data_IF_504179984756
#
_entry.id   IF_504179984756
#
_cell.length_a   1.000
_cell.length_b   1.000
_cell.length_c   1.000
_cell.angle_alpha   90.00
_cell.angle_beta   90.00
_cell.angle_gamma   90.00
#
_symmetry.space_group_name_H-M   'P 1'
#
loop_
_entity.id
_entity.type
_entity.pdbx_description
1 polymer ?
#
# COMPACT_ATOMS: atom_id res chain seq x y z
N UNK A 1 -10.92 26.33 -22.20
CA UNK A 1 -11.51 24.87 -23.61
C UNK A 1 -12.73 25.23 -23.81
N UNK A 2 -13.72 24.91 -23.56
CA UNK A 2 -14.94 24.53 -24.46
C UNK A 2 -15.72 26.23 -25.06
N UNK A 3 -15.78 27.07 -23.86
CA UNK A 3 -16.08 28.51 -24.14
C UNK A 3 -14.99 28.57 -25.12
N UNK A 4 -13.76 28.81 -25.27
CA UNK A 4 -12.77 29.08 -25.96
C UNK A 4 -13.65 28.58 -27.67
N UNK A 5 -12.99 27.13 -27.71
CA UNK A 5 -13.90 26.51 -29.27
C UNK A 5 -15.44 27.31 -29.26
N UNK A 6 -16.40 27.65 -28.64
CA UNK A 6 -17.78 27.84 -28.64
C UNK A 6 -17.45 29.73 -28.98
N UNK A 7 -16.19 30.23 -29.18
CA UNK A 7 -16.27 31.50 -29.05
C UNK A 7 -16.89 32.61 -27.96
N UNK A 8 -17.57 31.91 -27.07
CA UNK A 8 -18.27 33.12 -26.37
C UNK A 8 -17.40 33.57 -25.07
N UNK A 9 -18.04 35.15 -25.68
CA UNK A 9 -17.49 36.28 -24.77
C UNK A 9 -18.06 36.15 -23.57
N UNK A 10 -17.70 36.42 -22.22
CA UNK A 10 -18.12 37.23 -20.98
C UNK A 10 -17.58 38.20 -20.82
N UNK A 11 -19.12 38.58 -20.12
CA UNK A 11 -19.07 39.84 -19.30
C UNK A 11 -18.83 39.93 -18.16
N UNK A 12 -18.33 40.64 -17.11
CA UNK A 12 -18.43 40.67 -15.82
C UNK A 12 -19.34 41.41 -15.22
N UNK A 13 -20.01 41.09 -14.34
CA UNK A 13 -21.54 42.16 -13.96
C UNK A 13 -20.76 43.00 -12.96
N UNK A 14 -19.73 43.26 -12.72
CA UNK A 14 -18.62 44.32 -11.69
C UNK A 14 -18.38 44.65 -12.15
N UNK A 15 -16.59 45.08 -11.40
CA UNK A 15 -15.76 45.91 -12.71
C UNK A 15 -14.63 44.91 -13.13
N UNK A 16 -14.94 43.81 -13.40
CA UNK A 16 -13.78 42.69 -14.39
C UNK A 16 -12.62 42.43 -13.17
N UNK A 17 -12.42 42.76 -12.15
CA UNK A 17 -11.69 42.94 -10.90
C UNK A 17 -12.27 41.58 -9.90
N UNK A 18 -12.85 40.69 -10.18
CA UNK A 18 -13.71 39.36 -9.29
C UNK A 18 -12.56 38.85 -8.45
N UNK A 19 -12.48 38.38 -7.20
CA UNK A 19 -11.29 37.64 -6.62
C UNK A 19 -11.92 35.76 -7.09
N UNK A 20 -11.02 35.27 -7.94
CA UNK A 20 -11.32 33.73 -8.53
C UNK A 20 -10.32 33.26 -7.37
N UNK A 21 -11.23 32.45 -6.66
CA UNK A 21 -10.88 31.84 -5.35
C UNK A 21 -11.91 30.13 -5.56
N UNK A 22 -10.97 29.38 -4.93
CA UNK A 22 -11.86 28.10 -4.70
C UNK A 22 -13.43 28.21 -4.77
N UNK A 23 -13.42 28.74 -4.29
CA UNK A 23 -15.39 28.83 -3.61
C UNK A 23 -15.88 29.43 -4.43
N UNK A 24 -15.33 30.39 -4.79
CA UNK A 24 -16.19 32.05 -5.78
C UNK A 24 -15.50 31.47 -7.05
N UNK A 25 -14.86 31.07 -7.48
CA UNK A 25 -14.58 30.96 -9.53
C UNK A 25 -15.66 30.60 -9.99
N UNK A 26 -17.13 30.10 -9.63
CA UNK A 26 -17.80 29.69 -10.44
C UNK A 26 -18.96 31.29 -10.84
N UNK A 27 -18.65 32.33 -10.13
CA UNK A 27 -19.64 33.77 -10.21
C UNK A 27 -19.59 34.15 -11.02
N UNK A 28 -18.00 34.29 -11.65
CA UNK A 28 -17.51 34.81 -12.80
C UNK A 28 -16.72 34.56 -13.52
N UNK A 29 -17.30 34.01 -15.07
CA UNK A 29 -17.10 33.45 -15.90
C UNK A 29 -15.57 34.50 -16.96
N UNK A 30 -15.64 35.35 -16.48
CA UNK A 30 -15.14 36.58 -16.99
C UNK A 30 -13.80 36.69 -16.70
N UNK A 31 -14.03 37.05 -15.38
CA UNK A 31 -12.65 37.22 -14.58
C UNK A 31 -12.09 36.13 -14.25
N UNK A 32 -12.44 34.81 -14.29
CA UNK A 32 -11.66 33.84 -14.49
C UNK A 32 -10.94 33.33 -15.63
N UNK A 33 -11.67 33.89 -16.99
CA UNK A 33 -10.91 33.65 -17.95
C UNK A 33 -9.74 34.31 -17.91
N UNK A 34 -10.12 35.35 -17.59
CA UNK A 34 -9.11 36.61 -17.88
C UNK A 34 -7.90 36.05 -16.81
N UNK A 35 -7.94 35.53 -15.33
CA UNK A 35 -7.23 35.14 -14.80
C UNK A 35 -6.28 33.95 -15.75
N UNK A 36 -7.11 32.75 -16.11
CA UNK A 36 -6.45 31.85 -16.78
C UNK A 36 -5.31 32.51 -17.99
N UNK A 37 -5.63 33.17 -18.89
CA UNK A 37 -4.80 34.14 -19.40
C UNK A 37 -4.04 34.97 -19.04
N UNK A 38 -4.15 35.25 -18.28
CA UNK A 38 -2.86 35.86 -17.30
C UNK A 38 -1.79 35.20 -16.62
N UNK A 39 -2.06 34.09 -15.96
CA UNK A 39 -1.16 32.40 -15.55
C UNK A 39 -0.46 32.14 -17.13
N UNK A 40 -0.83 32.79 -18.18
CA UNK A 40 0.04 31.96 -19.79
C UNK A 40 -0.88 30.88 -20.24
N UNK A 41 -2.24 31.09 -20.04
CA UNK A 41 -2.97 29.67 -20.85
C UNK A 41 -2.78 30.26 -22.12
N UNK A 42 -2.58 29.62 -22.97
CA UNK A 42 -2.91 29.79 -24.72
C UNK A 42 -3.75 29.54 -25.21
N UNK A 43 -4.36 30.25 -25.91
CA UNK A 43 -5.97 29.93 -26.64
C UNK A 43 -5.69 29.06 -27.89
N UNK A 44 -4.59 28.57 -28.52
CA UNK A 44 -4.21 28.23 -29.74
C UNK A 44 -3.34 26.89 -29.27
N UNK A 45 -2.71 26.62 -28.26
CA UNK A 45 -3.13 25.14 -27.76
C UNK A 45 -4.00 24.22 -27.42
N UNK A 46 -5.18 24.53 -27.86
CA UNK A 46 -6.42 24.01 -27.71
C UNK A 46 -6.49 23.21 -28.84
N UNK A 47 -6.40 22.06 -29.27
CA UNK A 47 -7.02 20.98 -30.27
C UNK A 47 -7.95 21.50 -31.27
N UNK A 48 -8.07 21.60 -32.45
CA UNK A 48 -9.03 21.53 -33.28
C UNK A 48 -10.13 20.04 -33.12
N UNK A 49 -11.32 20.18 -33.48
CA UNK A 49 -12.68 18.97 -33.17
C UNK A 49 -11.96 18.14 -34.33
N UNK A 50 -11.43 18.36 -35.63
CA UNK A 50 -10.61 17.74 -36.49
C UNK A 50 -9.46 16.69 -35.46
N UNK A 51 -8.51 17.58 -35.49
CA UNK A 51 -6.95 16.90 -34.67
C UNK A 51 -7.42 15.71 -33.71
N UNK A 52 -8.52 16.26 -32.71
CA UNK A 52 -9.22 15.10 -31.94
C UNK A 52 -10.09 13.73 -32.04
N UNK A 53 -10.57 13.79 -33.13
CA UNK A 53 -11.53 13.27 -33.55
C UNK A 53 -10.46 12.03 -34.77
N UNK A 54 -9.66 12.27 -35.48
CA UNK A 54 -7.91 11.93 -35.58
C UNK A 54 -7.39 11.21 -34.58
N UNK A 55 -6.87 12.06 -33.95
CA UNK A 55 -6.54 11.44 -31.85
C UNK A 55 -7.42 10.28 -31.74
N UNK A 56 -8.40 10.52 -31.56
CA UNK A 56 -9.52 9.34 -31.52
C UNK A 56 -9.81 7.97 -32.17
N UNK A 57 -9.85 8.34 -33.45
CA UNK A 57 -9.94 7.36 -34.78
C UNK A 57 -8.31 6.24 -34.54
N UNK A 58 -7.43 7.41 -34.44
CA UNK A 58 -6.12 6.71 -34.52
C UNK A 58 -5.82 5.64 -33.48
N UNK A 59 -6.48 6.05 -32.15
CA UNK A 59 -6.80 5.26 -30.54
C UNK A 59 -7.71 4.48 -30.85
N UNK A 60 -8.55 4.10 -31.54
CA UNK A 60 -9.61 3.01 -31.99
C UNK A 60 -8.94 2.05 -32.91
N UNK A 61 -7.75 2.55 -34.21
CA UNK A 61 -7.51 1.71 -35.07
C UNK A 61 -6.42 1.31 -34.23
N UNK A 62 -5.49 1.94 -33.16
CA UNK A 62 -4.72 0.77 -32.36
C UNK A 62 -5.37 -0.19 -31.52
N UNK A 63 -6.45 -0.08 -31.54
CA UNK A 63 -7.06 -0.69 -30.46
C UNK A 63 -7.21 -2.14 -31.08
N UNK A 64 -8.02 -2.19 -31.99
CA UNK A 64 -8.61 -3.04 -32.63
C UNK A 64 -7.37 -3.91 -33.84
N UNK A 65 -6.18 -2.94 -33.97
CA UNK A 65 -4.60 -3.69 -34.00
C UNK A 65 -3.72 -4.10 -33.19
N UNK A 66 -4.15 -4.04 -31.88
CA UNK A 66 -3.85 -4.38 -31.09
C UNK A 66 -4.14 -6.05 -30.87
N UNK A 67 -3.45 -7.08 -31.66
CA UNK A 67 -3.85 -8.41 -31.31
C UNK A 67 -3.93 -8.82 -29.77
N UNK A 68 -5.00 -9.50 -29.55
CA UNK A 68 -4.87 -10.12 -28.06
C UNK A 68 -3.85 -10.01 -26.94
N UNK A 69 -3.73 -9.88 -26.03
CA UNK A 69 -2.95 -9.98 -24.92
C UNK A 69 -2.63 -11.56 -25.55
N UNK A 70 -1.18 -12.05 -25.99
CA UNK A 70 -0.51 -13.26 -26.66
C UNK A 70 -1.04 -14.47 -26.17
N UNK A 71 -1.72 -14.98 -26.50
CA UNK A 71 -2.30 -16.04 -26.20
C UNK A 71 -1.07 -16.89 -24.88
N UNK A 72 -1.17 -17.32 -23.94
CA UNK A 72 -0.08 -18.17 -23.26
C UNK A 72 0.14 -19.22 -23.77
N UNK A 73 0.78 -19.58 -23.69
CA UNK A 73 1.42 -20.90 -24.10
C UNK A 73 0.81 -22.03 -22.96
N UNK A 74 0.80 -23.03 -23.99
CA UNK A 74 -0.04 -24.36 -22.77
C UNK A 74 0.92 -24.88 -21.52
N UNK A 75 2.45 -24.61 -22.17
CA UNK A 75 3.13 -24.46 -20.56
C UNK A 75 3.10 -23.19 -19.41
N UNK A 76 2.89 -22.29 -20.00
CA UNK A 76 2.77 -21.14 -19.49
C UNK A 76 1.02 -21.43 -18.45
N UNK A 77 0.11 -21.94 -19.10
CA UNK A 77 -1.22 -21.89 -18.66
C UNK A 77 -1.35 -23.15 -17.58
N UNK A 78 -0.53 -24.43 -17.93
CA UNK A 78 -0.09 -25.22 -16.75
C UNK A 78 0.43 -24.59 -15.43
N UNK A 79 1.41 -23.99 -15.83
CA UNK A 79 2.26 -23.57 -14.63
C UNK A 79 1.87 -22.52 -13.62
N UNK A 80 0.96 -21.74 -14.31
CA UNK A 80 -0.47 -20.71 -13.66
C UNK A 80 -1.18 -21.35 -13.11
N UNK A 81 -2.09 -22.88 -13.47
CA UNK A 81 -2.48 -23.69 -13.03
C UNK A 81 -1.70 -24.45 -11.45
N UNK A 82 -0.99 -24.37 -11.71
CA UNK A 82 -0.35 -25.24 -10.69
C UNK A 82 0.32 -23.90 -9.53
N UNK A 83 0.82 -22.88 -9.66
CA UNK A 83 0.56 -21.70 -9.12
C UNK A 83 -0.90 -21.47 -8.38
N UNK A 84 -1.30 -21.63 -8.82
CA UNK A 84 -3.02 -21.40 -8.27
C UNK A 84 -3.46 -22.04 -7.62
N UNK A 85 -3.21 -23.53 -7.87
CA UNK A 85 -3.88 -24.54 -7.20
C UNK A 85 -2.86 -24.90 -5.40
N UNK A 86 -1.65 -24.71 -6.08
CA UNK A 86 -0.48 -24.64 -4.72
C UNK A 86 -1.10 -23.65 -3.68
N UNK A 87 -1.47 -22.47 -4.39
CA UNK A 87 -1.65 -21.07 -3.30
C UNK A 87 -3.04 -21.35 -2.57
N UNK A 88 -4.26 -21.39 -3.57
CA UNK A 88 -5.65 -22.25 -2.64
C UNK A 88 -4.80 -23.44 -1.78
N UNK A 89 -4.48 -24.05 -1.44
CA UNK A 89 -4.51 -25.04 -0.59
C UNK A 89 -3.10 -24.73 0.58
N UNK A 90 -2.21 -23.86 0.11
CA UNK A 90 -1.42 -23.42 1.51
C UNK A 90 -1.97 -22.14 1.77
N UNK A 91 -2.65 -21.19 1.29
CA UNK A 91 -2.99 -19.83 1.87
C UNK A 91 -4.51 -19.87 2.28
N UNK A 92 -5.01 -19.77 3.62
CA UNK A 92 -6.52 -19.69 3.83
C UNK A 92 -6.10 -17.95 3.49
N UNK A 93 -7.45 -17.51 3.38
CA UNK A 93 -7.44 -15.91 2.93
C UNK A 93 -8.29 -15.64 4.67
N UNK A 94 -9.32 -16.85 5.48
CA UNK A 94 -9.73 -16.40 6.09
C UNK A 94 -9.27 -16.40 7.70
N UNK A 95 -7.84 -17.08 7.47
CA UNK A 95 -6.87 -17.26 8.73
C UNK A 95 -7.73 -18.39 9.59
N UNK A 96 -8.18 -18.83 8.97
CA UNK A 96 -8.78 -20.18 9.96
C UNK A 96 -8.36 -21.13 10.98
N UNK A 97 -6.87 -21.07 10.37
CA UNK A 97 -5.83 -21.81 11.47
C UNK A 97 -5.04 -21.10 12.30
N UNK A 98 -5.00 -19.65 12.09
CA UNK A 98 -4.72 -18.46 13.17
C UNK A 98 -5.16 -18.86 14.21
N UNK A 99 -5.45 -19.69 15.45
CA UNK A 99 -6.47 -19.48 16.52
C UNK A 99 -5.79 -19.76 17.80
N UNK A 100 -4.43 -19.76 18.23
CA UNK A 100 -3.68 -19.76 19.03
C UNK A 100 -2.03 -18.99 18.73
N UNK A 101 -2.00 -17.51 19.05
CA UNK A 101 -0.87 -16.84 19.28
C UNK A 101 -1.49 -16.01 20.50
N UNK A 102 -0.18 -15.11 21.17
CA UNK A 102 -0.40 -14.63 22.29
C UNK A 102 -1.36 -13.53 22.17
N UNK A 103 -2.01 -13.42 22.77
CA UNK A 103 -3.49 -12.08 22.71
C UNK A 103 -2.30 -10.83 23.02
N UNK A 104 -3.11 -9.88 22.03
CA UNK A 104 -1.85 -9.03 22.78
C UNK A 104 -2.33 -8.20 23.99
N UNK A 105 -1.41 -8.87 24.64
CA UNK A 105 -1.65 -8.03 26.25
C UNK A 105 -1.52 -6.86 26.24
N UNK A 106 -1.82 -6.11 26.01
CA UNK A 106 -2.01 -4.66 26.97
C UNK A 106 -2.13 -4.57 28.06
N UNK A 107 -0.32 -3.96 28.30
CA UNK A 107 -0.22 -4.52 29.60
C UNK A 107 -0.49 -2.87 29.99
N UNK A 108 -1.79 -2.46 30.39
CA UNK A 108 -1.85 -1.25 30.93
C UNK A 108 -1.95 -1.80 32.53
N UNK A 109 -1.24 -1.11 33.03
CA UNK A 109 -1.19 -1.26 34.63
C UNK A 109 0.01 -2.51 34.96
N UNK A 110 1.67 -2.50 34.11
CA UNK A 110 2.60 -2.14 35.16
C UNK A 110 3.02 -0.67 36.21
N UNK A 111 2.51 -0.86 37.35
CA UNK A 111 3.46 0.70 38.08
C UNK A 111 4.76 0.53 37.99
N UNK A 112 5.33 1.46 37.15
CA UNK A 112 7.08 1.43 37.56
C UNK A 112 7.36 1.45 39.03
N UNK A 113 8.34 0.65 38.96
CA UNK A 113 9.21 0.65 40.30
C UNK A 113 9.66 2.24 40.62
N UNK A 114 9.04 2.88 41.23
CA UNK A 114 9.94 4.45 41.45
C UNK A 114 10.81 4.02 42.33
N UNK A 115 12.07 3.83 41.29
CA UNK A 115 13.42 4.24 43.14
C UNK A 115 13.36 4.88 43.87
N UNK A 116 12.60 4.46 45.06
CA UNK A 116 12.78 4.95 46.13
C UNK A 116 14.79 5.58 46.54
N UNK A 117 14.78 6.51 46.19
CA UNK A 117 16.07 7.27 46.78
C UNK A 117 15.39 7.68 48.18
N UNK A 118 16.19 7.39 49.54
CA UNK A 118 16.01 8.02 50.34
C UNK A 118 16.50 9.56 50.97
N UNK A 119 15.83 10.39 50.80
CA UNK A 119 16.53 12.16 51.52
C UNK A 119 15.27 12.32 52.16
N UNK A 120 15.66 12.01 53.80
CA UNK A 120 14.61 12.73 54.52
C UNK A 120 14.88 14.42 54.97
N UNK A 121 14.06 15.14 55.02
CA UNK A 121 13.91 16.61 55.27
C UNK A 121 12.79 17.00 56.12
N UNK A 122 12.32 17.23 57.05
CA UNK A 122 10.68 17.97 57.42
C UNK A 122 10.94 19.38 57.63
N UNK A 123 10.39 19.54 57.11
CA UNK A 123 9.98 21.18 57.16
C UNK A 123 8.44 21.64 56.56
N UNK A 124 7.83 22.46 57.56
CA UNK A 124 6.37 22.76 57.06
C UNK A 124 6.05 23.79 56.24
N UNK A 125 5.28 23.59 55.45
CA UNK A 125 3.48 24.89 55.21
C UNK A 125 3.02 24.27 53.97
N UNK A 126 1.73 24.29 54.11
CA UNK A 126 0.61 24.25 52.77
C UNK A 126 0.45 25.58 51.62
N UNK A 127 0.31 25.54 50.58
CA UNK A 127 -0.61 26.30 50.06
C UNK A 127 -1.58 26.25 48.80
N UNK A 128 -3.12 26.45 48.78
CA UNK A 128 -4.13 26.57 48.37
C UNK A 128 -4.11 26.03 46.55
N UNK A 129 -5.12 25.29 46.28
CA UNK A 129 -5.43 24.61 44.65
C UNK A 129 -5.43 25.05 43.59
N UNK A 130 -4.24 25.01 42.67
CA UNK A 130 -4.26 24.87 41.56
C UNK A 130 -5.17 23.42 40.64
N UNK A 131 -5.77 23.92 39.59
CA UNK A 131 -6.23 22.89 38.83
C UNK A 131 -5.53 22.15 37.88
N UNK A 132 -3.96 21.41 38.54
CA UNK A 132 -3.31 20.56 37.68
C UNK A 132 -4.29 19.83 36.60
N UNK A 133 -4.55 19.74 35.11
CA UNK A 133 -4.98 19.22 34.57
C UNK A 133 -3.71 17.95 34.65
N UNK A 134 -3.76 16.76 34.22
CA UNK A 134 -2.82 15.04 34.17
C UNK A 134 -3.14 15.31 33.21
N UNK A 135 -1.92 16.30 32.11
CA UNK A 135 -1.49 15.19 30.98
C UNK A 135 -0.56 14.24 31.29
N UNK A 136 -1.39 13.55 31.11
CA UNK A 136 -0.97 11.92 31.58
C UNK A 136 -0.04 11.55 30.20
N UNK A 137 1.03 11.63 29.54
CA UNK A 137 1.56 11.23 28.91
C UNK A 137 2.27 9.43 28.73
N UNK A 138 0.60 9.40 28.19
CA UNK A 138 0.01 7.86 28.01
C UNK A 138 0.70 7.28 26.46
N UNK A 139 2.78 7.36 26.81
CA UNK A 139 3.17 6.79 25.82
C UNK A 139 2.42 5.59 25.29
N UNK A 140 2.15 4.66 24.05
CA UNK A 140 1.14 3.57 23.81
C UNK A 140 2.41 3.08 23.87
N UNK A 141 2.45 1.83 24.79
CA UNK A 141 3.60 0.85 24.87
C UNK A 141 3.78 -0.09 23.23
N UNK A 142 4.45 0.84 22.47
CA UNK A 142 5.11 0.62 20.90
C UNK A 142 5.63 -1.28 20.89
N UNK A 143 6.09 -1.95 22.10
CA UNK A 143 6.54 -3.16 22.03
C UNK A 143 5.49 -4.36 22.14
N UNK A 144 3.63 -3.49 22.96
CA UNK A 144 2.87 -4.48 23.11
C UNK A 144 2.46 -5.70 21.98
N UNK A 145 2.33 -5.20 20.56
CA UNK A 145 2.06 -6.03 19.44
C UNK A 145 3.33 -7.00 18.99
N UNK A 146 4.28 -6.39 19.24
CA UNK A 146 5.33 -7.40 18.73
C UNK A 146 5.63 -9.21 19.06
N UNK A 147 4.88 -9.35 19.96
CA UNK A 147 4.51 -10.98 20.50
C UNK A 147 3.47 -11.42 19.43
N UNK A 148 2.75 -10.65 18.90
CA UNK A 148 1.15 -11.25 18.36
C UNK A 148 1.93 -10.79 16.86
N UNK A 149 2.77 -10.21 16.29
CA UNK A 149 3.51 -9.55 14.99
C UNK A 149 4.39 -10.76 14.69
N UNK A 150 5.13 -11.27 16.00
CA UNK A 150 6.05 -12.76 15.60
C UNK A 150 5.88 -13.74 15.67
N UNK A 151 4.42 -14.22 16.22
CA UNK A 151 3.46 -15.29 15.63
C UNK A 151 2.69 -15.51 14.21
N UNK A 152 1.97 -14.41 14.26
CA UNK A 152 1.97 -13.81 12.30
C UNK A 152 3.12 -13.81 11.58
N UNK A 153 3.81 -13.39 11.51
CA UNK A 153 5.08 -13.32 10.85
C UNK A 153 5.78 -14.85 10.67
N UNK A 154 5.59 -15.36 11.62
CA UNK A 154 5.94 -16.98 11.33
C UNK A 154 4.75 -17.82 10.86
N UNK A 155 3.23 -17.74 11.26
CA UNK A 155 2.26 -18.35 10.32
C UNK A 155 2.75 -17.97 8.97
N UNK A 156 3.06 -17.09 8.35
CA UNK A 156 2.96 -16.67 7.10
C UNK A 156 3.98 -17.18 6.52
N UNK A 157 5.04 -16.81 6.85
CA UNK A 157 6.77 -17.59 6.62
C UNK A 157 6.23 -19.30 6.56
N UNK A 158 5.78 -19.68 7.47
CA UNK A 158 5.02 -21.50 6.94
C UNK A 158 4.33 -21.85 5.87
N UNK A 159 3.21 -20.46 5.76
CA UNK A 159 2.79 -21.03 4.25
C UNK A 159 3.33 -20.98 3.23
N UNK A 160 4.39 -19.71 3.40
CA UNK A 160 5.15 -19.63 2.01
C UNK A 160 6.07 -20.46 1.70
N UNK A 161 6.38 -21.32 3.17
CA UNK A 161 7.38 -22.74 2.78
C UNK A 161 6.69 -23.74 2.06
N UNK A 162 5.30 -23.94 2.84
CA UNK A 162 5.00 -24.69 2.47
C UNK A 162 4.07 -24.64 0.92
N UNK A 163 4.08 -23.23 0.28
CA UNK A 163 3.61 -22.92 -0.91
C UNK A 163 4.97 -23.31 -2.05
N UNK A 164 5.90 -22.91 -1.14
CA UNK A 164 6.97 -23.04 -2.27
C UNK A 164 7.50 -24.94 -2.42
N UNK A 165 7.31 -25.75 -1.74
CA UNK A 165 7.20 -26.87 -1.32
C UNK A 165 6.51 -27.77 -2.57
N UNK A 166 5.18 -26.93 -2.75
CA UNK A 166 4.03 -27.62 -3.94
C UNK A 166 4.63 -27.27 -5.12
N UNK A 167 5.53 -26.63 -5.72
CA UNK A 167 6.24 -25.80 -6.78
C UNK A 167 7.53 -26.86 -7.48
N UNK A 168 7.15 -27.59 -8.57
CA UNK A 168 7.80 -28.89 -8.89
C UNK A 168 9.27 -28.54 -8.70
N UNK A 169 9.34 -27.45 -9.34
CA UNK A 169 11.41 -26.47 -9.74
C UNK A 169 11.99 -26.22 -8.46
N UNK A 170 10.94 -26.10 -7.43
CA UNK A 170 11.65 -25.72 -6.27
C UNK A 170 11.90 -26.89 -5.38
N UNK A 171 10.94 -28.19 -5.39
CA UNK A 171 11.40 -29.64 -5.24
C UNK A 171 12.40 -30.12 -5.87
N UNK A 172 12.59 -29.35 -6.89
CA UNK A 172 14.09 -30.14 -7.99
C UNK A 172 15.39 -29.86 -7.39
N UNK A 173 14.97 -28.58 -7.13
CA UNK A 173 16.52 -27.61 -6.43
C UNK A 173 16.49 -27.98 -5.09
N UNK A 174 15.89 -28.13 -4.05
CA UNK A 174 15.93 -29.02 -2.83
C UNK A 174 16.46 -29.97 -2.90
N UNK A 175 16.58 -30.82 -3.25
CA UNK A 175 17.35 -32.74 -3.55
C UNK A 175 18.54 -32.25 -4.41
N UNK A 176 19.39 -31.58 -4.34
CA UNK A 176 20.91 -31.17 -5.20
C UNK A 176 21.52 -30.53 -3.73
N UNK A 177 20.83 -30.09 -3.13
CA UNK A 177 21.61 -28.79 -1.79
C UNK A 177 22.13 -30.12 -0.30
N UNK A 178 21.89 -31.16 -0.31
CA UNK A 178 22.41 -32.20 0.60
C UNK A 178 23.27 -33.29 0.55
N UNK A 179 23.14 -33.55 -0.49
CA UNK A 179 24.71 -34.55 -1.04
C UNK A 179 25.50 -34.43 -1.99
N UNK A 180 26.43 -33.93 -1.53
CA UNK A 180 27.82 -33.82 -1.95
C UNK A 180 29.16 -34.82 -1.81
N UNK A 181 28.29 -36.47 -1.34
CA UNK A 181 28.98 -37.05 -1.58
C UNK A 181 28.27 -38.76 -2.28
N UNK A 182 28.91 -39.06 -3.21
CA UNK A 182 28.90 -39.76 -4.29
C UNK A 182 28.43 -41.58 -3.12
N UNK A 183 27.84 -41.97 -3.34
CA UNK A 183 27.54 -43.02 -2.64
C UNK A 183 28.65 -44.17 -2.31
N UNK A 184 29.51 -44.21 -1.43
CA UNK A 184 30.38 -45.48 -1.36
C UNK A 184 29.57 -46.66 -2.00
N UNK A 185 29.96 -46.95 -3.54
CA UNK A 185 29.50 -48.20 -3.83
C UNK A 185 30.58 -49.58 -3.24
N UNK A 186 29.75 -50.11 -2.12
CA UNK A 186 30.10 -51.83 -1.61
C UNK A 186 30.14 -52.68 -2.73
N UNK A 187 31.85 -52.87 -3.20
CA UNK A 187 31.94 -54.11 -4.22
C UNK A 187 31.18 -55.12 -3.55
N UNK A 188 30.97 -55.99 -4.23
CA UNK A 188 31.14 -57.51 -3.79
C UNK A 188 32.10 -58.64 -3.66
N UNK A 189 32.39 -59.16 -2.35
CA UNK A 189 33.49 -59.83 -1.98
C UNK A 189 33.95 -61.20 -3.47
N UNK A 190 34.80 -61.30 -3.88
CA UNK A 190 35.00 -62.43 -4.78
C UNK A 190 35.35 -63.76 -3.71
N UNK A 191 35.05 -64.65 -4.22
CA UNK A 191 34.63 -66.09 -3.52
C UNK A 191 35.50 -66.66 -2.91
#
# INVERSE_FOLDING_TARGET
RRSIKKGVRFTCPLARRCPVTKAKRRQCQACRLQKCLDVGMRKDMIMSEEALRQRRALRGQRRLAQEPPGELTAEQQELIGTLVAAHQRTFDPSFSQFKYYWPAVRLFYLPSPRAQSPSGVPGAQPPSPQPLCPEEDVLPDVFSMLPHLADFSTFMIQQTINFAKEIPAFRSAQGRGADGRPPLSVAPAPP
#
